data_IF_934086614283
#
_entry.id   IF_934086614283
#
_cell.length_a   1.000
_cell.length_b   1.000
_cell.length_c   1.000
_cell.angle_alpha   90.00
_cell.angle_beta   90.00
_cell.angle_gamma   90.00
#
_symmetry.space_group_name_H-M   'P 1'
#
loop_
_entity.id
_entity.type
_entity.pdbx_description
1 polymer ?
#
# COMPACT_ATOMS: atom_id res chain seq x y z
N UNK A 1 1.88 -37.94 -34.06
CA UNK A 1 2.43 -37.84 -35.07
C UNK A 1 3.69 -38.24 -34.85
N UNK A 2 4.75 -38.60 -35.72
CA UNK A 2 6.05 -38.81 -35.15
C UNK A 2 7.15 -37.42 -35.07
N UNK A 3 7.63 -37.94 -33.86
CA UNK A 3 9.00 -36.62 -33.44
C UNK A 3 10.02 -36.25 -34.91
N UNK A 4 10.24 -35.26 -34.91
CA UNK A 4 11.14 -34.70 -36.09
C UNK A 4 12.29 -35.18 -34.75
N UNK A 5 14.09 -35.42 -35.45
CA UNK A 5 15.30 -35.51 -34.75
C UNK A 5 15.68 -34.29 -34.69
N UNK A 6 15.87 -33.51 -33.76
CA UNK A 6 16.47 -32.04 -33.76
C UNK A 6 17.85 -32.49 -33.04
N UNK A 7 19.08 -32.12 -33.97
CA UNK A 7 20.62 -31.78 -33.47
C UNK A 7 20.71 -30.43 -33.39
N UNK A 8 20.94 -30.06 -32.34
CA UNK A 8 21.46 -28.47 -32.50
C UNK A 8 22.77 -28.15 -31.40
N UNK A 9 23.71 -27.25 -31.37
CA UNK A 9 24.66 -26.92 -30.12
C UNK A 9 24.30 -25.99 -29.14
N UNK A 10 24.32 -26.13 -27.76
CA UNK A 10 23.74 -25.08 -26.91
C UNK A 10 24.72 -24.81 -26.08
N UNK A 11 25.15 -23.77 -25.90
CA UNK A 11 26.04 -23.16 -24.75
C UNK A 11 26.24 -24.23 -23.35
N UNK A 12 27.24 -24.23 -22.90
CA UNK A 12 27.23 -25.50 -21.85
C UNK A 12 26.57 -24.60 -20.46
N UNK A 13 26.61 -23.69 -20.36
CA UNK A 13 25.46 -23.35 -19.33
C UNK A 13 24.17 -23.45 -19.69
N UNK A 14 23.89 -22.77 -20.77
CA UNK A 14 21.87 -23.49 -21.40
C UNK A 14 21.72 -24.94 -20.75
N UNK A 15 22.76 -25.91 -21.45
CA UNK A 15 22.65 -27.37 -21.45
C UNK A 15 22.16 -27.37 -19.66
N UNK A 16 23.37 -26.98 -19.25
CA UNK A 16 23.15 -27.52 -17.95
C UNK A 16 21.97 -26.76 -16.72
N UNK A 17 21.47 -25.14 -17.58
CA UNK A 17 19.88 -24.99 -17.24
C UNK A 17 18.99 -25.52 -17.47
N UNK A 18 19.19 -26.41 -18.45
CA UNK A 18 17.47 -27.27 -19.13
C UNK A 18 18.07 -28.47 -18.71
N UNK A 19 18.98 -29.17 -18.43
CA UNK A 19 19.18 -30.32 -17.55
C UNK A 19 18.93 -30.11 -15.70
N UNK A 20 19.26 -28.94 -15.57
CA UNK A 20 18.53 -28.73 -14.07
C UNK A 20 17.06 -28.58 -13.81
N UNK A 21 16.18 -28.27 -14.80
CA UNK A 21 14.93 -27.54 -14.83
C UNK A 21 14.20 -29.09 -15.28
N UNK A 22 14.87 -29.73 -16.22
CA UNK A 22 14.27 -31.37 -16.06
C UNK A 22 14.49 -31.99 -15.29
N UNK A 23 15.24 -32.40 -14.37
CA UNK A 23 15.37 -32.98 -12.84
C UNK A 23 14.46 -32.40 -11.85
N UNK A 24 14.33 -31.00 -11.65
CA UNK A 24 13.57 -30.14 -11.24
C UNK A 24 12.36 -30.76 -11.36
N UNK A 25 11.94 -31.10 -12.45
CA UNK A 25 10.35 -31.16 -12.75
C UNK A 25 10.01 -32.48 -13.39
N UNK A 26 11.04 -33.28 -12.86
CA UNK A 26 10.93 -34.82 -13.29
C UNK A 26 10.45 -35.18 -14.64
N UNK A 27 11.60 -34.81 -15.67
CA UNK A 27 10.55 -34.58 -16.98
C UNK A 27 12.05 -34.97 -17.62
N UNK A 28 11.76 -35.82 -19.16
CA UNK A 28 12.86 -36.08 -19.85
C UNK A 28 13.70 -34.60 -20.27
N UNK A 29 14.54 -34.08 -20.61
CA UNK A 29 15.17 -32.98 -21.57
C UNK A 29 14.91 -32.84 -22.69
N UNK A 30 14.19 -33.90 -23.82
CA UNK A 30 13.65 -33.58 -24.71
C UNK A 30 12.34 -33.05 -24.49
N UNK A 31 11.74 -33.29 -23.70
CA UNK A 31 10.20 -32.69 -23.58
C UNK A 31 10.56 -31.35 -22.60
N UNK A 32 11.37 -31.35 -22.21
CA UNK A 32 11.41 -29.88 -21.91
C UNK A 32 11.75 -28.96 -22.62
N UNK A 33 12.74 -29.14 -23.81
CA UNK A 33 13.10 -28.55 -24.42
C UNK A 33 12.07 -27.65 -25.56
N UNK A 34 11.20 -29.47 -26.01
CA UNK A 34 10.18 -29.00 -26.79
C UNK A 34 9.30 -28.30 -26.85
N UNK A 35 8.91 -28.44 -25.11
CA UNK A 35 8.11 -27.60 -24.62
C UNK A 35 7.95 -25.95 -24.45
N UNK A 36 9.42 -25.43 -24.50
CA UNK A 36 10.34 -24.50 -24.35
C UNK A 36 10.47 -23.71 -25.91
N UNK A 37 10.80 -24.58 -27.08
CA UNK A 37 10.94 -24.45 -28.14
C UNK A 37 9.16 -24.26 -28.91
N UNK A 38 8.48 -24.72 -28.92
CA UNK A 38 6.67 -24.64 -29.09
C UNK A 38 6.15 -23.70 -28.09
N UNK A 39 6.28 -23.14 -27.00
CA UNK A 39 6.36 -22.02 -26.07
C UNK A 39 6.60 -20.51 -26.77
N UNK A 40 8.41 -20.78 -27.18
CA UNK A 40 8.62 -19.31 -28.02
C UNK A 40 8.39 -19.20 -29.28
N UNK A 41 8.41 -20.29 -29.99
CA UNK A 41 7.85 -19.93 -31.73
C UNK A 41 6.24 -19.43 -31.48
N UNK A 42 5.24 -19.94 -30.51
CA UNK A 42 3.92 -19.38 -30.65
C UNK A 42 3.94 -18.08 -30.00
N UNK A 43 3.70 -16.86 -31.45
CA UNK A 43 3.39 -15.56 -31.14
C UNK A 43 2.58 -15.16 -30.06
N UNK A 44 1.13 -16.26 -30.28
CA UNK A 44 0.32 -16.48 -28.88
C UNK A 44 0.61 -16.07 -27.31
N UNK A 45 1.18 -16.57 -27.40
CA UNK A 45 1.66 -16.91 -25.87
C UNK A 45 3.41 -16.02 -25.34
N UNK A 46 3.34 -15.32 -26.35
CA UNK A 46 3.96 -13.83 -25.50
C UNK A 46 2.70 -12.98 -26.04
N UNK A 47 1.61 -12.57 -26.99
CA UNK A 47 0.96 -11.77 -27.40
C UNK A 47 -0.14 -11.74 -25.38
N UNK A 48 -0.17 -13.27 -25.38
CA UNK A 48 -1.04 -13.52 -23.80
C UNK A 48 -0.45 -13.12 -22.68
N UNK A 49 0.84 -13.54 -22.66
CA UNK A 49 1.71 -12.93 -21.66
C UNK A 49 1.84 -11.42 -21.75
N UNK A 50 2.50 -10.51 -22.82
CA UNK A 50 2.16 -8.74 -22.20
C UNK A 50 0.63 -8.76 -22.20
N UNK A 51 -0.27 -9.37 -22.89
CA UNK A 51 -1.67 -8.79 -22.59
C UNK A 51 -2.35 -9.04 -21.23
N UNK A 52 -1.89 -10.21 -20.80
CA UNK A 52 -2.07 -10.41 -19.35
C UNK A 52 -1.41 -9.01 -18.10
N UNK A 53 -0.20 -9.23 -18.27
CA UNK A 53 0.58 -7.80 -17.84
C UNK A 53 -0.31 -6.31 -17.98
N UNK A 54 -0.55 -6.23 -19.12
CA UNK A 54 -1.07 -4.59 -19.53
C UNK A 54 -2.38 -5.08 -18.86
N UNK A 55 -2.99 -5.87 -18.72
CA UNK A 55 -4.90 -6.01 -17.88
C UNK A 55 -4.74 -5.69 -16.58
N UNK A 56 -3.51 -6.29 -15.78
CA UNK A 56 -3.11 -5.90 -14.57
C UNK A 56 -2.67 -5.04 -14.22
N UNK A 57 -1.80 -4.34 -14.73
CA UNK A 57 -1.55 -2.94 -14.31
C UNK A 57 -2.57 -1.82 -14.71
N UNK A 58 -3.25 -1.89 -15.91
CA UNK A 58 -4.62 -1.27 -15.95
C UNK A 58 -5.60 -1.31 -14.31
N UNK A 59 -5.88 -2.72 -13.96
CA UNK A 59 -6.42 -3.07 -12.42
C UNK A 59 -5.68 -2.00 -11.84
N UNK A 60 -4.44 -2.41 -11.49
CA UNK A 60 -3.86 -1.17 -10.58
C UNK A 60 -3.93 -0.24 -10.79
N UNK A 61 -3.97 0.20 -12.06
CA UNK A 61 -3.73 1.79 -11.94
C UNK A 61 -5.89 2.65 -11.44
N UNK A 62 -6.49 1.74 -11.91
CA UNK A 62 -7.91 1.88 -11.63
C UNK A 62 -8.14 1.84 -9.81
N UNK A 63 -7.47 1.15 -9.31
CA UNK A 63 -7.41 1.04 -7.97
C UNK A 63 -6.19 1.78 -6.94
N UNK A 64 -5.72 2.57 -8.33
CA UNK A 64 -5.07 3.82 -7.18
C UNK A 64 -6.27 4.97 -7.61
N UNK A 65 -6.75 5.20 -8.76
CA UNK A 65 -7.15 6.18 -9.03
C UNK A 65 -8.32 6.21 -7.82
N UNK A 66 -9.01 5.18 -7.37
CA UNK A 66 -10.67 5.05 -6.75
C UNK A 66 -9.99 5.12 -5.28
N UNK A 67 -9.02 4.72 -5.05
CA UNK A 67 -7.91 5.21 -3.71
C UNK A 67 -7.53 6.76 -3.34
N UNK A 68 -7.08 7.52 -4.32
CA UNK A 68 -6.80 8.79 -4.49
C UNK A 68 -8.09 9.65 -4.19
N UNK A 69 -9.01 8.94 -4.81
CA UNK A 69 -10.57 9.76 -4.75
C UNK A 69 -10.84 9.34 -3.21
N UNK A 70 -11.03 8.52 -2.89
CA UNK A 70 -11.63 7.66 -1.53
C UNK A 70 -10.89 8.29 -0.16
N UNK A 71 -9.83 8.84 -0.36
CA UNK A 71 -8.36 9.13 -0.07
C UNK A 71 -9.04 11.16 0.25
N UNK A 72 -9.16 11.58 -0.87
CA UNK A 72 -9.57 13.00 -1.07
C UNK A 72 -10.96 13.31 -0.44
N UNK A 73 -12.16 12.47 -0.32
CA UNK A 73 -13.57 12.22 0.37
C UNK A 73 -13.21 12.45 1.57
N UNK A 74 -11.90 11.60 2.38
CA UNK A 74 -11.76 11.44 3.82
C UNK A 74 -10.75 12.66 4.29
N UNK A 75 -10.08 13.50 3.61
CA UNK A 75 -9.67 14.53 3.91
C UNK A 75 -10.54 15.70 3.85
N UNK A 76 -11.13 15.86 2.83
CA UNK A 76 -12.73 16.67 3.27
C UNK A 76 -13.56 16.26 4.26
N UNK A 77 -13.81 15.26 4.49
CA UNK A 77 -14.80 15.28 5.52
C UNK A 77 -14.57 15.07 6.47
N UNK A 78 -12.83 15.05 7.07
CA UNK A 78 -12.61 14.99 8.71
C UNK A 78 -12.53 16.92 8.39
N UNK A 79 -11.64 17.79 7.28
CA UNK A 79 -11.19 18.69 7.32
C UNK A 79 -13.03 19.19 7.88
N UNK A 80 -14.35 19.01 7.36
CA UNK A 80 -15.18 19.46 7.98
C UNK A 80 -15.53 19.49 8.77
N UNK A 81 -15.33 18.30 9.40
CA UNK A 81 -15.50 17.32 10.71
C UNK A 81 -14.78 18.40 12.01
N UNK A 82 -13.61 18.39 11.52
CA UNK A 82 -12.53 19.35 12.60
C UNK A 82 -12.82 20.93 12.81
N UNK A 83 -13.35 21.88 11.73
CA UNK A 83 -13.74 22.68 11.56
C UNK A 83 -15.32 22.63 12.13
N UNK A 84 -16.32 22.01 12.24
CA UNK A 84 -17.22 22.31 12.43
C UNK A 84 -17.02 21.82 14.19
N UNK A 85 -16.49 20.98 14.81
CA UNK A 85 -15.65 20.88 16.40
C UNK A 85 -15.39 21.86 16.90
N UNK A 86 -14.48 22.44 16.32
CA UNK A 86 -13.76 23.49 16.76
C UNK A 86 -14.23 24.54 16.88
N UNK A 87 -15.45 25.01 16.14
CA UNK A 87 -16.01 26.14 15.56
C UNK A 87 -18.00 26.21 16.23
N UNK A 88 -18.23 25.09 16.59
CA UNK A 88 -20.01 24.54 17.14
C UNK A 88 -19.47 25.39 18.48
N UNK A 89 -20.62 26.44 18.49
CA UNK A 89 -20.71 26.99 20.09
C UNK A 89 -21.61 26.28 20.69
N UNK A 90 -21.88 25.79 21.89
CA UNK A 90 -22.38 25.50 22.81
C UNK A 90 -24.14 26.38 22.50
N UNK A 91 -24.86 26.41 23.26
CA UNK A 91 -25.82 27.55 22.87
C UNK A 91 -25.32 28.54 24.10
N UNK A 92 -24.74 29.42 23.78
CA UNK A 92 -24.87 30.44 24.24
C UNK A 92 -26.29 32.18 24.40
N UNK A 93 -25.60 32.77 25.92
CA UNK A 93 -26.70 34.03 25.13
C UNK A 93 -26.50 35.36 24.08
N UNK A 94 -27.58 35.35 22.98
CA UNK A 94 -26.89 36.13 22.25
C UNK A 94 -25.98 36.94 22.09
N UNK A 95 -25.86 37.81 23.19
CA UNK A 95 -24.88 38.80 23.50
C UNK A 95 -23.75 37.93 23.27
N UNK A 96 -23.11 36.75 23.81
CA UNK A 96 -21.94 36.17 23.95
C UNK A 96 -21.79 35.54 22.30
N UNK A 97 -22.90 35.09 21.87
CA UNK A 97 -22.27 34.37 20.51
C UNK A 97 -20.82 34.97 19.32
N UNK A 98 -21.28 36.27 19.02
CA UNK A 98 -19.94 36.86 18.28
C UNK A 98 -18.66 36.47 18.72
N UNK A 99 -18.66 36.81 20.08
CA UNK A 99 -17.45 36.17 20.83
C UNK A 99 -16.97 35.24 20.66
N UNK A 100 -17.94 33.85 21.25
CA UNK A 100 -17.64 32.77 20.95
C UNK A 100 -17.47 31.80 19.53
N UNK A 101 -18.36 32.85 18.54
CA UNK A 101 -17.44 32.66 16.93
C UNK A 101 -16.12 32.99 17.03
N UNK A 102 -15.83 33.90 17.16
CA UNK A 102 -14.41 34.18 17.23
C UNK A 102 -13.40 33.43 17.89
N UNK A 103 -13.49 33.45 19.41
CA UNK A 103 -12.86 32.18 19.60
C UNK A 103 -12.70 30.73 18.87
N UNK A 104 -14.06 30.26 18.07
CA UNK A 104 -13.79 28.94 17.81
C UNK A 104 -12.77 29.29 15.97
N UNK A 105 -12.80 30.42 15.82
CA UNK A 105 -12.02 30.77 14.39
C UNK A 105 -10.79 30.76 14.94
N UNK A 106 -10.50 31.18 15.80
CA UNK A 106 -8.98 31.64 16.21
C UNK A 106 -8.35 29.74 16.65
N UNK A 107 -8.62 29.10 17.25
CA UNK A 107 -8.83 27.67 17.84
C UNK A 107 -8.45 27.39 16.19
N UNK A 108 -9.81 26.66 15.35
CA UNK A 108 -8.88 26.47 14.39
C UNK A 108 -8.41 26.73 13.27
N UNK A 109 -7.55 28.46 13.41
CA UNK A 109 -6.49 28.66 12.89
C UNK A 109 -5.05 28.42 13.30
N UNK A 110 -5.44 28.05 14.41
CA UNK A 110 -3.68 27.66 15.59
C UNK A 110 -3.64 26.12 15.53
N UNK A 111 -4.70 25.56 14.99
CA UNK A 111 -4.60 24.20 14.51
C UNK A 111 -4.21 23.60 13.25
N UNK A 112 -4.49 24.78 12.57
CA UNK A 112 -4.07 24.39 11.19
C UNK A 112 -2.94 24.81 10.66
N UNK A 113 -2.04 26.03 11.99
CA UNK A 113 -0.53 26.19 11.82
C UNK A 113 0.10 24.92 12.29
N UNK A 114 -0.31 24.17 13.61
CA UNK A 114 0.11 23.04 14.41
C UNK A 114 0.77 22.52 13.30
N UNK A 115 -0.54 21.97 12.44
CA UNK A 115 -0.41 20.63 11.54
C UNK A 115 0.03 21.05 10.44
N UNK A 116 0.73 22.03 9.87
CA UNK A 116 1.38 22.96 8.88
C UNK A 116 2.99 22.68 9.29
N UNK A 117 3.14 23.26 10.43
CA UNK A 117 4.67 23.39 11.00
C UNK A 117 4.87 21.24 11.65
N UNK A 118 4.16 20.43 12.02
CA UNK A 118 4.12 19.32 12.19
C UNK A 118 4.16 17.89 10.73
N UNK A 119 3.57 18.73 9.86
CA UNK A 119 3.90 18.04 8.22
C UNK A 119 4.89 18.82 7.70
N UNK A 120 5.68 19.67 7.91
CA UNK A 120 6.53 20.29 7.48
C UNK A 120 8.40 19.35 8.46
N UNK A 121 7.95 19.14 9.24
CA UNK A 121 8.83 18.37 10.06
C UNK A 121 8.89 16.63 9.75
N UNK A 122 8.29 16.46 8.61
CA UNK A 122 8.07 14.58 8.03
C UNK A 122 8.12 13.77 9.01
N UNK A 123 7.62 13.84 10.31
CA UNK A 123 7.78 12.87 11.27
C UNK A 123 6.08 12.29 11.31
N UNK A 124 6.33 11.14 11.07
CA UNK A 124 4.67 10.30 10.58
C UNK A 124 4.05 10.41 12.45
N UNK A 125 2.88 10.66 12.11
CA UNK A 125 1.81 10.60 12.96
C UNK A 125 1.70 9.37 13.81
N UNK A 126 1.80 8.13 12.44
CA UNK A 126 1.33 6.67 12.95
C UNK A 126 2.68 6.25 13.44
N UNK A 127 4.32 6.67 13.72
CA UNK A 127 4.89 6.44 13.62
C UNK A 127 5.07 6.78 15.57
N UNK A 128 4.48 7.80 15.73
CA UNK A 128 4.51 8.67 17.07
C UNK A 128 4.01 7.66 18.08
N UNK A 129 2.32 7.59 17.59
CA UNK A 129 1.34 6.85 18.05
C UNK A 129 1.75 5.71 18.86
N UNK A 130 2.85 4.52 17.31
CA UNK A 130 2.79 3.68 17.53
C UNK A 130 4.18 3.61 19.11
N UNK A 131 4.97 4.67 19.07
CA UNK A 131 6.14 4.63 20.18
C UNK A 131 5.22 4.72 21.34
N UNK A 132 4.64 6.10 21.90
CA UNK A 132 3.48 6.26 23.00
C UNK A 132 2.82 4.83 23.26
N UNK A 133 2.41 4.11 22.49
CA UNK A 133 1.73 2.98 22.69
C UNK A 133 2.67 1.52 23.18
N UNK A 134 3.61 1.90 22.80
CA UNK A 134 4.61 0.67 23.05
C UNK A 134 5.47 0.77 24.74
N UNK A 135 5.58 2.21 24.89
CA UNK A 135 5.98 2.90 25.53
C UNK A 135 4.67 3.15 27.30
N UNK A 136 3.36 2.71 27.14
CA UNK A 136 2.60 2.36 27.81
C UNK A 136 3.37 1.26 29.01
N UNK A 137 3.43 1.23 30.54
CA UNK A 137 3.84 0.00 30.98
C UNK A 137 2.55 -0.76 31.73
N UNK A 138 2.56 -1.51 30.73
CA UNK A 138 1.50 -2.30 31.53
C UNK A 138 1.85 -2.80 32.93
N UNK A 139 1.25 -2.00 34.04
CA UNK A 139 0.80 -2.83 35.17
C UNK A 139 1.53 -2.91 35.86
N UNK A 140 1.68 -1.55 36.70
CA UNK A 140 1.17 -1.17 38.45
C UNK A 140 0.77 -2.41 39.40
N UNK A 141 1.16 -3.31 39.33
CA UNK A 141 0.51 -4.67 40.13
C UNK A 141 0.73 -4.41 41.26
N UNK A 142 0.03 -3.89 42.87
CA UNK A 142 0.01 -4.20 43.84
C UNK A 142 1.53 -4.93 44.42
N UNK A 143 1.98 -4.00 45.27
CA UNK A 143 2.95 -4.47 46.36
C UNK A 143 2.83 -4.09 47.56
N UNK A 144 1.66 -4.05 48.03
CA UNK A 144 1.36 -4.07 49.81
C UNK A 144 1.97 -5.41 50.49
N UNK A 145 3.26 -4.58 50.77
CA UNK A 145 3.84 -4.98 52.12
C UNK A 145 5.18 -3.55 53.35
N UNK A 146 4.62 -2.96 53.59
CA UNK A 146 5.11 -3.07 55.06
C UNK A 146 4.51 -1.94 55.78
N UNK A 147 3.96 -2.48 56.77
CA UNK A 147 2.92 -2.41 57.89
C UNK A 147 3.29 -2.76 59.13
#
# INVERSE_FOLDING_TARGET
MQKARLSVYLEPDTLKALEALADRRGKSKSLVAEAAIASFVSSDASERQEAAITRRLDQQNRATERLERNLGISIEMMALFVRFWLTTTPAVPEAAQAAAQAKGKERYEGFVEALGRRLARGVSFTREVSEDLAGSPLGEGESTRNR
#
